data_IF_755487104728
#
_entry.id   IF_755487104728
#
_cell.length_a   1.000
_cell.length_b   1.000
_cell.length_c   1.000
_cell.angle_alpha   90.00
_cell.angle_beta   90.00
_cell.angle_gamma   90.00
#
_symmetry.space_group_name_H-M   'P 1'
#
loop_
_entity.id
_entity.type
_entity.pdbx_description
1 polymer ?
#
# COMPACT_ATOMS: atom_id res chain seq x y z
N UNK A 1 -39.23 -35.08 35.53
CA UNK A 1 -38.12 -34.49 36.03
C UNK A 1 -36.79 -34.10 34.93
N UNK A 2 -37.09 -33.23 33.98
CA UNK A 2 -36.24 -32.93 32.85
C UNK A 2 -35.13 -31.72 33.81
N UNK A 3 -34.17 -31.55 33.97
CA UNK A 3 -33.34 -30.06 33.76
C UNK A 3 -31.83 -30.67 33.92
N UNK A 4 -31.04 -30.42 32.72
CA UNK A 4 -30.48 -29.16 33.19
C UNK A 4 -29.38 -29.27 31.61
N UNK A 5 -28.94 -28.10 31.44
CA UNK A 5 -28.06 -27.34 30.46
C UNK A 5 -26.57 -27.75 29.89
N UNK A 6 -26.58 -28.16 29.15
CA UNK A 6 -25.35 -28.23 28.65
C UNK A 6 -24.99 -26.75 27.66
N UNK A 7 -24.19 -25.60 28.35
CA UNK A 7 -23.49 -24.77 27.32
C UNK A 7 -21.88 -25.82 26.33
N UNK A 8 -22.20 -25.09 25.41
CA UNK A 8 -20.87 -25.50 24.41
C UNK A 8 -19.91 -24.56 24.91
N UNK A 9 -18.70 -24.38 25.55
CA UNK A 9 -17.55 -23.86 25.69
C UNK A 9 -16.49 -23.65 24.67
N UNK A 10 -16.38 -22.15 24.51
CA UNK A 10 -15.71 -21.33 22.97
C UNK A 10 -14.59 -22.10 23.24
N UNK A 11 -13.76 -22.94 22.25
CA UNK A 11 -12.39 -23.27 22.11
C UNK A 11 -11.32 -21.83 22.46
N UNK A 12 -10.62 -21.63 23.53
CA UNK A 12 -9.40 -20.61 23.51
C UNK A 12 -8.25 -21.01 22.85
N UNK A 13 -8.10 -20.01 21.49
CA UNK A 13 -6.86 -19.90 21.03
C UNK A 13 -5.84 -19.73 21.41
N UNK A 14 -4.37 -20.29 21.28
CA UNK A 14 -3.31 -19.73 21.94
C UNK A 14 -2.64 -19.06 20.88
N UNK A 15 -2.71 -17.56 20.99
CA UNK A 15 -1.81 -16.74 20.91
C UNK A 15 0.22 -16.81 21.17
N UNK A 16 0.38 -18.01 20.21
CA UNK A 16 1.97 -17.89 20.30
C UNK A 16 2.67 -16.96 19.35
N UNK A 17 3.34 -16.05 19.90
CA UNK A 17 3.39 -14.49 19.01
C UNK A 17 4.64 -15.22 18.34
N UNK A 18 4.66 -15.33 16.71
CA UNK A 18 6.24 -15.99 16.04
C UNK A 18 7.31 -14.63 16.13
N UNK A 19 8.45 -15.12 16.94
CA UNK A 19 9.68 -14.10 17.01
C UNK A 19 9.98 -14.52 15.74
N UNK A 20 10.27 -13.37 14.89
CA UNK A 20 10.53 -13.18 13.47
C UNK A 20 12.72 -12.53 14.14
N UNK A 21 13.66 -14.04 13.86
CA UNK A 21 14.85 -12.91 13.88
C UNK A 21 15.12 -12.05 12.90
N UNK A 22 15.68 -10.77 13.33
CA UNK A 22 16.21 -9.85 13.04
C UNK A 22 16.86 -9.68 11.49
N UNK A 23 16.74 -9.69 10.85
CA UNK A 23 17.23 -9.53 9.15
C UNK A 23 17.93 -8.08 9.44
N UNK A 24 19.04 -8.16 9.06
CA UNK A 24 19.86 -6.89 8.35
C UNK A 24 19.89 -5.49 8.85
N UNK A 25 20.17 -4.72 9.24
CA UNK A 25 19.33 -3.47 10.13
C UNK A 25 18.76 -2.39 9.07
N UNK A 26 17.63 -2.44 9.35
CA UNK A 26 16.16 -1.70 8.56
C UNK A 26 16.58 -0.31 9.20
N UNK A 27 16.43 0.26 7.85
CA UNK A 27 16.68 2.25 8.07
C UNK A 27 15.88 2.74 9.20
N UNK A 28 16.20 3.04 10.23
CA UNK A 28 15.88 3.30 11.71
C UNK A 28 15.63 4.54 11.36
N UNK A 29 14.32 4.90 12.20
CA UNK A 29 13.62 6.35 12.41
C UNK A 29 14.22 7.42 11.81
N UNK A 30 15.47 7.62 12.70
CA UNK A 30 16.70 8.10 12.14
C UNK A 30 17.45 8.27 10.88
N UNK A 31 17.63 7.18 10.03
CA UNK A 31 18.02 7.25 8.77
C UNK A 31 16.87 7.21 7.70
N UNK A 32 15.31 7.65 8.22
CA UNK A 32 14.59 7.74 7.41
C UNK A 32 14.13 9.50 7.56
N UNK A 33 14.90 9.95 8.98
CA UNK A 33 14.60 11.63 8.77
C UNK A 33 15.92 12.18 8.41
N UNK A 34 17.12 11.26 8.39
CA UNK A 34 18.24 11.73 7.14
C UNK A 34 17.98 11.92 6.04
N UNK A 35 16.87 11.09 5.09
CA UNK A 35 16.74 10.41 3.72
C UNK A 35 15.93 11.68 3.45
N UNK A 36 14.40 11.84 4.55
CA UNK A 36 13.94 12.89 3.75
C UNK A 36 14.39 14.31 3.78
N UNK A 37 15.66 14.40 4.64
CA UNK A 37 15.98 15.47 4.85
C UNK A 37 17.13 16.08 3.36
N UNK A 38 18.28 14.82 3.14
CA UNK A 38 18.71 15.22 2.25
C UNK A 38 18.20 15.03 0.71
N UNK A 39 16.88 14.45 0.51
CA UNK A 39 15.88 14.83 -0.57
C UNK A 39 15.32 16.36 -0.53
N UNK A 40 14.96 16.63 0.61
CA UNK A 40 14.50 18.28 0.73
C UNK A 40 15.61 19.42 0.24
N UNK A 41 17.02 18.96 1.35
CA UNK A 41 18.77 19.67 0.64
C UNK A 41 18.64 19.44 -0.66
N UNK A 42 18.46 18.26 -1.11
CA UNK A 42 18.66 18.40 -2.82
C UNK A 42 17.86 19.20 -4.10
N UNK A 43 16.49 19.36 -3.38
CA UNK A 43 15.45 20.02 -4.05
C UNK A 43 15.80 21.79 -3.59
N UNK A 44 16.23 22.32 -2.72
CA UNK A 44 16.87 23.58 -2.73
C UNK A 44 18.01 23.60 -3.37
N UNK A 45 18.77 22.69 -3.15
CA UNK A 45 20.15 23.15 -4.48
C UNK A 45 19.63 23.26 -5.68
N UNK A 46 19.25 22.24 -5.94
CA UNK A 46 18.83 22.38 -7.45
C UNK A 46 18.13 23.83 -7.92
N UNK A 47 16.97 24.02 -7.02
CA UNK A 47 16.62 25.19 -7.09
C UNK A 47 17.15 26.47 -6.66
N UNK A 48 19.01 26.73 -6.64
CA UNK A 48 19.49 27.40 -6.75
C UNK A 48 20.10 28.12 -5.20
N UNK A 49 20.09 27.78 -3.94
CA UNK A 49 20.31 27.86 -2.85
C UNK A 49 21.78 27.01 -2.33
N UNK A 50 22.09 27.39 -1.55
CA UNK A 50 23.28 27.49 -0.52
C UNK A 50 22.72 26.44 0.15
N UNK A 51 23.02 24.86 0.34
CA UNK A 51 22.42 23.82 1.77
C UNK A 51 22.97 23.44 2.34
N UNK A 52 23.41 23.54 3.56
CA UNK A 52 23.58 22.69 5.20
C UNK A 52 22.28 21.77 5.38
N UNK A 53 23.26 21.12 6.41
CA UNK A 53 22.43 19.98 7.03
C UNK A 53 22.85 19.81 8.37
N UNK A 54 22.03 19.69 9.65
CA UNK A 54 22.13 19.53 10.58
C UNK A 54 22.67 20.66 11.56
N UNK A 55 22.83 21.92 11.00
CA UNK A 55 23.10 22.29 11.58
C UNK A 55 22.95 23.43 12.47
N UNK A 56 24.10 23.38 13.49
CA UNK A 56 24.27 23.94 14.80
C UNK A 56 24.47 25.43 14.61
N UNK A 57 22.98 26.01 15.51
CA UNK A 57 23.31 27.74 15.29
C UNK A 57 22.87 28.04 16.68
N UNK A 58 23.71 29.06 17.01
CA UNK A 58 23.59 29.86 18.81
C UNK A 58 22.70 30.99 18.47
N UNK A 59 21.49 30.73 19.04
CA UNK A 59 20.40 31.71 19.11
C UNK A 59 20.75 32.81 19.88
N UNK A 60 20.20 34.16 19.92
CA UNK A 60 20.06 35.48 20.95
C UNK A 60 19.99 35.29 22.19
N UNK A 61 19.56 34.40 22.63
CA UNK A 61 19.11 34.00 24.19
C UNK A 61 20.59 32.72 24.56
N UNK A 62 21.78 32.69 23.77
CA UNK A 62 22.66 31.77 23.80
C UNK A 62 22.45 30.02 23.80
N UNK A 63 21.23 29.92 23.69
CA UNK A 63 20.57 28.48 23.41
C UNK A 63 21.24 27.91 21.88
N UNK A 64 21.36 26.48 21.91
CA UNK A 64 22.36 25.91 20.66
C UNK A 64 21.06 25.39 19.86
N UNK A 65 20.38 26.03 18.38
CA UNK A 65 19.27 25.19 18.56
C UNK A 65 19.80 24.56 16.69
N UNK A 66 19.47 22.76 16.86
CA UNK A 66 20.12 22.07 15.88
C UNK A 66 18.66 22.44 14.23
N UNK A 67 19.40 23.24 13.22
CA UNK A 67 18.25 22.68 11.85
C UNK A 67 18.81 21.29 10.93
N UNK A 68 17.37 20.79 10.48
CA UNK A 68 17.75 19.56 9.86
C UNK A 68 18.19 20.30 8.53
N UNK A 69 17.37 21.19 7.88
CA UNK A 69 18.03 22.11 6.36
C UNK A 69 18.04 23.09 6.48
N UNK A 70 19.05 23.92 6.70
CA UNK A 70 19.50 25.28 6.50
C UNK A 70 19.63 25.85 4.93
N UNK A 71 18.66 26.51 4.35
CA UNK A 71 19.23 27.04 2.95
C UNK A 71 18.63 28.42 2.65
N UNK A 72 20.15 28.74 2.16
CA UNK A 72 20.82 30.12 1.77
C UNK A 72 20.28 30.72 0.00
N UNK A 73 19.86 31.77 -0.17
CA UNK A 73 19.89 32.14 -1.08
C UNK A 73 20.46 34.08 -1.29
N UNK A 74 21.46 34.36 -2.05
CA UNK A 74 21.60 35.15 -2.02
C UNK A 74 20.75 36.21 -3.42
N UNK A 75 20.34 37.40 -3.56
CA UNK A 75 19.61 37.97 -4.60
C UNK A 75 20.59 39.10 -4.90
N UNK A 76 21.74 38.85 -5.00
CA UNK A 76 22.58 40.63 -4.58
C UNK A 76 22.69 41.65 -4.00
N UNK A 77 21.64 41.45 -2.76
CA UNK A 77 21.82 42.96 -1.80
C UNK A 77 21.57 41.97 -0.58
N UNK A 78 20.91 41.13 -0.38
CA UNK A 78 20.46 40.58 1.27
C UNK A 78 20.75 38.88 0.96
N UNK A 79 20.93 38.22 2.23
CA UNK A 79 20.79 36.85 2.23
C UNK A 79 19.50 36.70 2.42
N UNK A 80 18.51 35.60 2.21
CA UNK A 80 17.62 35.06 2.24
C UNK A 80 17.75 33.69 2.77
N UNK A 81 17.29 33.59 4.02
CA UNK A 81 17.92 32.11 4.61
C UNK A 81 16.22 31.50 5.26
N UNK A 82 16.28 30.31 5.18
CA UNK A 82 15.53 29.05 5.46
C UNK A 82 15.53 28.04 6.68
N UNK A 83 15.04 28.03 7.03
CA UNK A 83 15.40 26.95 8.36
C UNK A 83 13.92 26.05 7.70
N UNK A 84 14.40 24.67 7.56
CA UNK A 84 13.40 23.71 7.09
C UNK A 84 13.52 22.61 8.42
N UNK A 85 12.19 22.22 8.75
CA UNK A 85 12.12 21.36 10.14
C UNK A 85 11.31 20.01 9.20
N UNK A 86 12.59 18.82 9.81
CA UNK A 86 11.65 17.64 8.73
C UNK A 86 11.44 16.40 9.72
N UNK A 87 10.11 16.44 9.34
CA UNK A 87 9.65 15.40 10.29
C UNK A 87 8.57 14.11 9.44
N UNK A 88 10.00 12.53 9.19
CA UNK A 88 9.65 11.74 8.34
C UNK A 88 8.53 10.65 9.16
N UNK A 89 8.07 11.17 10.62
CA UNK A 89 6.90 10.90 11.65
C UNK A 89 6.08 9.88 10.38
N UNK A 90 4.99 8.86 11.18
CA UNK A 90 4.39 7.92 10.68
C UNK A 90 2.94 8.58 11.06
N UNK A 91 2.97 9.68 11.62
CA UNK A 91 1.58 10.47 12.51
C UNK A 91 1.47 11.63 11.92
N UNK A 92 0.57 12.38 11.68
CA UNK A 92 0.37 13.93 11.14
C UNK A 92 0.82 14.36 13.24
N UNK A 93 1.83 16.10 12.84
CA UNK A 93 2.49 16.86 13.58
C UNK A 93 1.29 17.37 14.15
N UNK A 94 2.01 17.67 15.49
CA UNK A 94 1.09 18.79 16.54
C UNK A 94 1.74 19.86 16.40
N UNK A 95 0.84 20.80 17.24
CA UNK A 95 1.02 22.24 17.23
C UNK A 95 2.51 22.55 17.92
N UNK A 96 2.94 21.65 18.87
CA UNK A 96 3.90 21.28 19.44
C UNK A 96 5.51 22.10 18.41
N UNK A 97 5.45 21.15 17.28
CA UNK A 97 6.45 21.12 16.07
C UNK A 97 6.39 22.77 15.35
N UNK A 98 5.73 23.47 15.18
CA UNK A 98 5.39 24.60 14.70
C UNK A 98 5.46 25.33 15.99
N UNK A 99 5.45 25.85 16.59
CA UNK A 99 5.53 26.20 18.14
C UNK A 99 7.46 26.20 18.60
N UNK A 100 7.78 24.68 18.08
CA UNK A 100 9.31 25.04 18.58
C UNK A 100 10.11 25.78 17.44
N UNK A 101 9.37 25.35 15.83
CA UNK A 101 9.90 25.91 14.85
C UNK A 101 10.09 27.43 15.22
N UNK A 102 8.85 28.36 15.82
CA UNK A 102 8.76 29.53 15.46
C UNK A 102 9.58 30.16 16.51
N UNK A 103 9.50 29.45 17.63
CA UNK A 103 10.57 29.62 18.49
C UNK A 103 12.51 30.07 18.10
N UNK A 104 12.67 29.33 17.25
CA UNK A 104 14.41 29.10 16.47
C UNK A 104 14.24 30.21 15.70
N UNK A 105 13.10 30.30 15.30
CA UNK A 105 13.34 31.14 13.74
C UNK A 105 13.28 32.92 14.66
N UNK A 106 12.24 32.99 15.76
CA UNK A 106 13.22 34.11 16.84
C UNK A 106 13.99 34.07 17.65
N UNK A 107 14.72 33.60 17.70
CA UNK A 107 16.01 33.29 18.72
C UNK A 107 16.90 33.44 17.53
N UNK A 108 16.92 33.15 16.10
CA UNK A 108 18.13 32.83 15.46
C UNK A 108 18.05 33.98 14.34
N UNK A 109 17.48 34.60 14.31
CA UNK A 109 16.88 35.71 13.33
C UNK A 109 16.51 35.10 12.06
N UNK A 110 16.45 33.85 11.36
CA UNK A 110 16.32 33.17 10.16
C UNK A 110 15.28 33.71 9.92
N UNK A 111 14.79 34.04 8.10
CA UNK A 111 14.10 35.10 7.46
C UNK A 111 12.83 33.95 7.62
N UNK A 112 12.90 32.68 6.87
CA UNK A 112 11.53 32.05 6.75
C UNK A 112 11.70 30.63 7.61
N UNK A 113 11.05 29.78 8.23
CA UNK A 113 10.30 28.53 8.60
C UNK A 113 9.18 27.80 7.38
N UNK A 114 10.08 26.10 7.23
CA UNK A 114 9.36 25.57 6.53
C UNK A 114 9.18 24.37 7.33
N UNK A 115 8.39 23.39 7.36
CA UNK A 115 7.90 22.40 8.06
C UNK A 115 7.49 21.25 6.99
N UNK A 116 8.27 20.23 7.00
CA UNK A 116 8.33 19.07 5.88
C UNK A 116 7.47 17.65 7.03
N UNK A 117 6.25 17.38 6.41
CA UNK A 117 5.82 16.27 7.03
C UNK A 117 5.13 15.58 6.27
N UNK A 118 5.48 14.62 6.58
CA UNK A 118 5.36 13.10 5.74
C UNK A 118 4.08 12.55 5.56
N UNK A 119 3.04 12.76 6.98
CA UNK A 119 1.79 12.01 6.98
C UNK A 119 0.79 13.64 7.51
N UNK A 120 1.40 14.74 7.21
CA UNK A 120 0.48 15.92 7.51
C UNK A 120 0.72 16.40 8.64
N UNK A 121 -0.56 17.17 8.70
CA UNK A 121 -0.77 18.32 10.09
C UNK A 121 -1.88 17.81 10.78
N UNK A 122 -2.18 18.05 11.90
CA UNK A 122 -3.29 18.55 12.62
C UNK A 122 -4.15 20.03 12.04
N UNK A 123 -5.28 20.06 12.25
CA UNK A 123 -5.97 21.47 12.07
C UNK A 123 -5.32 22.38 13.15
N UNK A 124 -5.03 22.15 14.49
CA UNK A 124 -4.10 22.49 15.55
C UNK A 124 -2.69 23.79 15.28
N UNK A 125 -2.05 22.27 14.16
CA UNK A 125 -0.43 22.75 13.42
C UNK A 125 -0.82 23.25 12.79
N UNK A 126 -1.69 23.35 11.75
CA UNK A 126 -2.30 24.20 10.51
C UNK A 126 -2.28 25.82 10.98
N UNK A 127 -3.28 26.16 12.15
CA UNK A 127 -3.73 27.11 12.61
C UNK A 127 -2.43 27.99 12.65
N UNK A 128 -1.25 27.47 14.09
CA UNK A 128 -0.28 27.72 13.89
C UNK A 128 1.07 28.17 13.56
N UNK A 129 0.70 27.05 12.10
CA UNK A 129 1.69 27.61 11.24
C UNK A 129 1.47 29.10 10.72
N UNK A 130 -0.20 29.24 10.12
CA UNK A 130 -0.83 30.60 9.35
C UNK A 130 -0.55 31.44 10.39
N UNK A 131 -0.66 31.20 11.65
CA UNK A 131 0.10 32.50 12.37
C UNK A 131 0.74 33.29 12.69
N UNK A 132 1.77 32.03 12.54
CA UNK A 132 3.34 32.23 12.33
C UNK A 132 4.03 32.47 11.65
N UNK A 133 3.23 32.17 10.25
CA UNK A 133 3.89 32.36 8.72
C UNK A 133 4.86 31.32 8.41
N UNK A 134 4.76 30.53 9.38
CA UNK A 134 5.53 29.01 9.04
C UNK A 134 4.94 28.43 7.71
N UNK A 135 5.68 27.82 6.65
CA UNK A 135 4.79 27.09 5.69
C UNK A 135 4.90 25.64 5.87
N UNK A 136 3.91 24.88 5.52
CA UNK A 136 4.09 23.74 5.29
C UNK A 136 3.96 22.55 4.77
N UNK A 137 4.53 21.76 3.75
CA UNK A 137 4.70 20.73 2.75
C UNK A 137 4.56 19.23 3.41
N UNK A 138 3.03 19.31 3.17
CA UNK A 138 2.40 17.96 3.10
C UNK A 138 2.95 17.02 1.79
N UNK A 139 2.00 15.85 1.71
CA UNK A 139 2.14 14.71 0.82
C UNK A 139 1.99 15.60 -0.86
N UNK A 140 1.32 16.50 -0.53
CA UNK A 140 0.76 17.75 -2.23
C UNK A 140 1.95 18.29 -2.18
N UNK A 141 2.31 18.90 -1.41
CA UNK A 141 3.31 19.78 -1.84
C UNK A 141 5.17 19.02 -1.98
N UNK A 142 4.93 17.93 -1.45
CA UNK A 142 6.36 16.74 -1.34
C UNK A 142 6.05 16.07 -2.41
N UNK A 143 4.65 15.73 -3.03
CA UNK A 143 5.06 14.81 -4.50
C UNK A 143 5.37 16.55 -5.72
N UNK A 144 4.42 17.51 -5.58
CA UNK A 144 5.20 18.71 -6.83
C UNK A 144 6.62 18.50 -6.56
N UNK A 145 7.23 19.18 -5.35
CA UNK A 145 8.68 19.71 -5.05
C UNK A 145 9.82 18.04 -5.61
N UNK A 146 9.49 16.97 -4.74
CA UNK A 146 10.19 15.71 -5.08
C UNK A 146 9.56 14.67 -5.87
N UNK A 147 8.47 14.63 -6.10
CA UNK A 147 8.19 13.86 -7.12
C UNK A 147 7.42 12.49 -6.59
N UNK A 148 6.68 12.18 -7.60
CA UNK A 148 5.72 11.18 -6.96
C UNK A 148 6.45 9.88 -6.52
N UNK A 149 7.36 9.22 -6.94
CA UNK A 149 8.13 8.03 -6.86
C UNK A 149 9.06 8.08 -5.71
N UNK A 150 9.45 9.65 -5.50
CA UNK A 150 10.55 9.81 -4.49
C UNK A 150 9.96 9.91 -3.09
N UNK A 151 8.40 9.88 -2.94
CA UNK A 151 7.71 10.20 -1.67
C UNK A 151 7.53 8.52 -1.61
N UNK A 152 7.29 7.91 -2.64
CA UNK A 152 6.24 6.43 -2.06
C UNK A 152 7.83 5.90 -2.05
N UNK A 153 9.22 6.03 -2.38
CA UNK A 153 10.25 5.54 -1.18
C UNK A 153 10.69 6.05 -0.02
N UNK A 154 10.18 7.08 0.47
CA UNK A 154 10.37 7.13 1.84
C UNK A 154 9.88 6.94 2.39
N UNK A 155 8.18 6.97 2.11
CA UNK A 155 7.03 5.96 2.72
C UNK A 155 7.14 4.55 2.94
N UNK A 156 7.97 4.11 2.02
CA UNK A 156 8.28 2.99 1.71
C UNK A 156 9.20 2.13 3.02
N UNK A 157 10.21 3.03 3.32
CA UNK A 157 11.45 2.67 4.17
C UNK A 157 11.03 2.41 6.11
N UNK A 158 9.60 2.92 6.09
CA UNK A 158 8.75 2.03 7.52
C UNK A 158 8.76 1.36 7.39
N UNK A 159 9.35 0.20 8.64
CA UNK A 159 9.20 -1.39 8.63
C UNK A 159 8.09 -1.98 8.94
N UNK A 160 7.13 -0.94 9.35
CA UNK A 160 5.89 -1.93 9.66
C UNK A 160 4.98 -0.61 9.13
N UNK A 161 4.51 -0.99 7.63
CA UNK A 161 3.55 -0.61 7.19
C UNK A 161 1.94 -0.97 7.61
N UNK A 162 1.46 -0.06 8.08
CA UNK A 162 -0.15 -0.17 8.39
C UNK A 162 -0.94 -0.88 7.28
N UNK A 163 -1.62 -2.15 7.44
CA UNK A 163 -2.52 -2.08 6.23
C UNK A 163 -3.73 -3.16 6.57
N UNK A 164 -4.79 -2.89 5.69
CA UNK A 164 -6.24 -3.89 6.02
C UNK A 164 -5.98 -5.23 5.20
N UNK A 165 -5.64 -5.75 6.45
CA UNK A 165 -5.61 -7.40 5.68
C UNK A 165 -7.02 -8.38 5.50
N UNK A 166 -6.81 -8.72 4.51
CA UNK A 166 -8.13 -9.98 4.37
C UNK A 166 -7.95 -11.13 4.98
N UNK A 167 -8.86 -11.91 5.53
CA UNK A 167 -8.91 -13.19 6.55
C UNK A 167 -7.71 -14.52 6.34
N UNK A 168 -7.14 -14.11 5.32
CA UNK A 168 -6.13 -15.26 4.86
C UNK A 168 -4.89 -15.07 5.61
N UNK A 169 -4.44 -15.37 6.59
CA UNK A 169 -3.30 -15.52 7.81
C UNK A 169 -2.01 -16.04 6.58
N UNK A 170 -1.14 -15.46 6.46
CA UNK A 170 0.05 -16.53 6.86
C UNK A 170 0.12 -18.06 7.61
N UNK A 171 0.21 -18.97 5.93
CA UNK A 171 0.27 -20.00 6.82
C UNK A 171 1.53 -21.16 6.63
N UNK A 172 2.11 -20.83 5.44
CA UNK A 172 3.58 -21.39 4.92
C UNK A 172 4.52 -20.80 5.41
N UNK A 173 4.90 -21.57 5.69
CA UNK A 173 6.45 -20.75 6.42
C UNK A 173 7.27 -21.05 5.21
N UNK A 174 8.35 -19.53 5.53
CA UNK A 174 9.83 -19.64 4.11
C UNK A 174 9.95 -20.59 4.17
N UNK A 175 10.65 -21.50 5.25
CA UNK A 175 11.46 -23.44 4.96
C UNK A 175 10.85 -23.91 4.08
N UNK A 176 9.60 -23.79 3.78
CA UNK A 176 8.67 -24.98 3.34
C UNK A 176 8.35 -24.39 1.73
N UNK A 177 8.96 -23.16 1.71
CA UNK A 177 9.07 -22.67 0.18
C UNK A 177 10.19 -23.14 -1.02
N UNK A 178 11.20 -23.27 0.02
CA UNK A 178 12.43 -23.63 -0.54
C UNK A 178 12.65 -24.59 -2.06
N UNK A 179 11.54 -25.74 -1.60
CA UNK A 179 11.21 -27.37 -2.62
C UNK A 179 10.69 -26.53 -3.57
N UNK A 180 9.29 -25.59 -3.54
CA UNK A 180 8.28 -24.67 -4.55
C UNK A 180 9.25 -24.17 -5.35
N UNK A 181 10.22 -22.89 -4.79
CA UNK A 181 10.91 -21.98 -5.44
C UNK A 181 12.14 -22.66 -5.97
N UNK A 182 12.84 -23.72 -5.80
CA UNK A 182 13.52 -24.70 -6.48
C UNK A 182 12.85 -25.28 -7.59
N UNK A 183 11.74 -25.64 -7.89
CA UNK A 183 11.07 -25.99 -8.88
C UNK A 183 10.67 -25.34 -9.65
N UNK A 184 10.73 -23.84 -9.39
CA UNK A 184 10.31 -22.92 -10.61
C UNK A 184 11.68 -22.46 -10.95
N UNK A 185 12.60 -22.27 -10.29
CA UNK A 185 14.22 -22.19 -11.08
C UNK A 185 14.36 -23.06 -12.40
N UNK A 186 14.29 -24.07 -12.45
CA UNK A 186 14.10 -24.98 -12.81
C UNK A 186 13.69 -24.65 -14.25
N UNK A 187 14.24 -24.77 -15.58
CA UNK A 187 13.36 -24.39 -16.69
C UNK A 187 13.05 -25.65 -17.16
N UNK A 188 11.85 -25.59 -18.24
CA UNK A 188 11.42 -26.72 -19.13
C UNK A 188 12.90 -27.90 -19.23
N UNK A 189 12.36 -29.00 -18.66
CA UNK A 189 12.80 -30.21 -18.68
C UNK A 189 14.60 -30.27 -18.05
N UNK A 190 14.31 -29.41 -17.09
CA UNK A 190 15.87 -29.29 -16.09
C UNK A 190 16.98 -28.11 -17.01
N UNK A 191 16.63 -27.83 -18.68
CA UNK A 191 17.59 -26.86 -19.16
C UNK A 191 17.25 -25.31 -18.99
N UNK A 192 18.08 -24.66 -18.36
CA UNK A 192 18.42 -23.34 -18.73
C UNK A 192 17.72 -22.86 -16.72
N UNK A 193 18.55 -23.18 -15.91
CA UNK A 193 18.39 -23.15 -14.21
C UNK A 193 18.39 -21.44 -14.26
N UNK A 194 17.48 -20.27 -13.90
CA UNK A 194 17.29 -19.30 -13.48
C UNK A 194 17.84 -18.54 -12.44
N UNK A 195 18.78 -17.83 -12.14
CA UNK A 195 18.72 -17.25 -10.79
C UNK A 195 17.96 -16.74 -9.85
N UNK A 196 18.17 -17.05 -8.94
CA UNK A 196 17.05 -16.83 -7.90
C UNK A 196 17.82 -15.31 -7.28
N UNK A 197 17.36 -14.08 -7.13
CA UNK A 197 18.12 -12.63 -6.83
C UNK A 197 17.77 -12.97 -5.39
N UNK A 198 16.19 -12.79 -4.87
CA UNK A 198 15.86 -12.84 -3.63
C UNK A 198 14.52 -13.13 -3.56
N UNK A 199 14.18 -13.40 -2.19
CA UNK A 199 13.37 -14.31 -2.05
C UNK A 199 12.13 -12.98 -0.48
N UNK A 200 11.03 -13.35 -0.31
CA UNK A 200 10.58 -12.37 0.48
C UNK A 200 9.14 -12.42 0.45
N UNK A 201 8.13 -12.38 2.11
CA UNK A 201 6.96 -11.80 2.27
C UNK A 201 6.06 -10.68 2.32
N UNK A 202 5.51 -10.17 0.72
CA UNK A 202 4.67 -9.01 0.37
C UNK A 202 3.57 -9.38 0.71
N UNK A 203 2.85 -8.08 1.02
CA UNK A 203 1.51 -7.99 1.34
C UNK A 203 0.99 -7.41 0.02
N UNK A 204 0.24 -8.20 -0.95
CA UNK A 204 -0.73 -7.64 -2.12
C UNK A 204 -2.15 -6.85 -2.19
N UNK A 205 -1.79 -6.12 -2.63
CA UNK A 205 -2.70 -4.85 -2.43
C UNK A 205 -4.10 -6.21 -3.63
N UNK A 206 -5.19 -5.72 -3.37
CA UNK A 206 -6.57 -6.37 -3.98
C UNK A 206 -8.01 -5.35 -3.53
N UNK A 207 -8.59 -5.02 -4.54
CA UNK A 207 -10.09 -4.28 -4.49
C UNK A 207 -11.12 -5.35 -3.76
N UNK A 208 -11.53 -5.69 -2.63
CA UNK A 208 -12.61 -6.37 -2.38
C UNK A 208 -13.98 -5.29 -2.34
N UNK A 209 -14.84 -5.67 -3.02
CA UNK A 209 -16.07 -5.51 -3.32
C UNK A 209 -16.95 -6.65 -2.76
N UNK A 210 -18.04 -5.27 -2.20
CA UNK A 210 -19.38 -6.35 -1.53
C UNK A 210 -20.48 -6.01 -2.36
N UNK A 211 -20.67 -7.01 -3.11
CA UNK A 211 -21.64 -6.74 -4.12
C UNK A 211 -22.94 -7.49 -3.59
N UNK A 212 -24.21 -6.84 -3.71
CA UNK A 212 -25.81 -7.18 -3.95
C UNK A 212 -26.37 -8.09 -5.04
N UNK A 213 -26.41 -9.40 -4.78
CA UNK A 213 -26.31 -10.35 -6.45
C UNK A 213 -27.97 -10.65 -6.01
N UNK A 214 -28.71 -10.34 -7.20
CA UNK A 214 -30.12 -10.94 -6.78
C UNK A 214 -30.08 -11.77 -8.10
N UNK A 215 -30.76 -12.78 -8.05
CA UNK A 215 -30.67 -13.92 -8.34
C UNK A 215 -32.50 -14.29 -9.38
N UNK A 216 -32.97 -14.79 -9.78
CA UNK A 216 -34.55 -15.53 -9.95
C UNK A 216 -34.32 -16.87 -9.69
N UNK A 217 -35.12 -17.05 -8.69
CA UNK A 217 -35.55 -18.50 -8.22
C UNK A 217 -36.53 -19.25 -8.84
N UNK A 218 -36.75 -19.90 -9.47
CA UNK A 218 -38.29 -20.39 -10.28
C UNK A 218 -38.37 -22.24 -9.18
N UNK A 219 -39.22 -22.12 -8.92
CA UNK A 219 -39.96 -23.60 -7.87
C UNK A 219 -40.94 -23.94 -9.32
N UNK A 220 -40.89 -25.72 -9.02
CA UNK A 220 -41.96 -26.06 -9.70
C UNK A 220 -43.82 -25.78 -8.83
N UNK A 221 -44.00 -25.06 -10.27
CA UNK A 221 -45.55 -24.66 -9.79
C UNK A 221 -45.72 -23.61 -8.90
N UNK A 222 -44.73 -22.64 -8.39
CA UNK A 222 -44.64 -21.15 -7.53
C UNK A 222 -44.23 -19.91 -8.40
N UNK A 223 -44.76 -18.95 -8.32
CA UNK A 223 -44.68 -17.75 -9.03
C UNK A 223 -42.89 -17.80 -8.68
N UNK A 224 -42.06 -17.37 -9.84
CA UNK A 224 -40.55 -16.79 -9.38
C UNK A 224 -40.21 -15.97 -8.51
N UNK A 225 -39.51 -16.31 -7.59
CA UNK A 225 -39.28 -15.14 -6.60
C UNK A 225 -37.86 -14.57 -6.77
N UNK A 226 -37.53 -13.58 -5.98
CA UNK A 226 -36.61 -12.46 -6.31
C UNK A 226 -35.12 -13.62 -5.05
N UNK A 227 -34.05 -13.59 -5.48
CA UNK A 227 -33.37 -14.06 -3.94
C UNK A 227 -32.03 -13.17 -4.13
N UNK A 228 -32.09 -12.19 -3.24
CA UNK A 228 -30.54 -11.67 -3.03
C UNK A 228 -29.57 -12.26 -1.96
N UNK A 229 -28.04 -12.22 -2.81
CA UNK A 229 -27.55 -12.48 -1.60
C UNK A 229 -25.94 -11.85 -1.76
N UNK A 230 -25.86 -11.28 -0.46
CA UNK A 230 -23.68 -11.32 -0.59
C UNK A 230 -22.94 -11.77 -0.86
N UNK A 231 -22.46 -11.08 -1.68
CA UNK A 231 -20.76 -11.71 -2.18
C UNK A 231 -19.78 -10.84 -2.09
N UNK A 232 -18.76 -11.35 -1.49
CA UNK A 232 -17.47 -10.68 -1.64
C UNK A 232 -16.68 -10.77 -2.95
N UNK A 233 -16.07 -10.32 -3.77
CA UNK A 233 -15.42 -10.42 -5.17
C UNK A 233 -13.63 -9.73 -4.59
N UNK A 234 -12.52 -10.10 -4.98
CA UNK A 234 -11.41 -9.75 -4.80
C UNK A 234 -10.87 -9.44 -6.50
N UNK A 235 -10.18 -8.44 -6.64
CA UNK A 235 -9.69 -8.31 -8.06
C UNK A 235 -8.33 -7.44 -7.71
N UNK A 236 -7.34 -7.88 -8.66
CA UNK A 236 -5.71 -7.45 -8.13
C UNK A 236 -6.30 -6.24 -8.57
N UNK A 237 -5.43 -5.09 -7.44
CA UNK A 237 -5.11 -4.10 -7.39
C UNK A 237 -4.34 -3.16 -8.12
N UNK A 238 -3.58 -4.10 -9.10
CA UNK A 238 -2.46 -3.67 -10.04
C UNK A 238 -3.17 -3.80 -11.28
N UNK A 239 -3.75 -4.81 -11.42
CA UNK A 239 -4.50 -4.78 -13.09
C UNK A 239 -5.83 -4.51 -13.00
N UNK A 240 -6.71 -4.63 -12.07
CA UNK A 240 -8.28 -4.74 -11.72
C UNK A 240 -8.61 -6.30 -12.36
N UNK A 241 -7.79 -7.13 -12.56
CA UNK A 241 -8.41 -8.54 -12.94
C UNK A 241 -9.09 -9.06 -11.43
N UNK A 242 -10.28 -9.84 -12.22
CA UNK A 242 -11.01 -10.34 -11.04
C UNK A 242 -10.01 -11.48 -10.27
N UNK A 243 -9.71 -12.27 -9.17
CA UNK A 243 -9.03 -12.88 -8.27
C UNK A 243 -9.80 -14.15 -7.87
N UNK A 244 -10.93 -13.79 -6.77
CA UNK A 244 -12.01 -14.82 -6.45
C UNK A 244 -13.39 -14.08 -5.80
N UNK A 245 -14.22 -14.57 -5.93
CA UNK A 245 -15.59 -14.71 -4.97
C UNK A 245 -16.16 -15.40 -4.00
N UNK A 246 -16.70 -15.45 -2.63
CA UNK A 246 -16.91 -15.82 -1.96
C UNK A 246 -18.48 -15.27 -1.24
N UNK A 247 -19.04 -16.25 -0.76
CA UNK A 247 -20.35 -16.08 -0.09
C UNK A 247 -20.33 -15.78 1.46
N UNK A 248 -19.03 -16.34 2.15
CA UNK A 248 -18.64 -16.18 3.35
C UNK A 248 -18.13 -14.69 3.06
N UNK A 249 -18.19 -14.09 4.57
CA UNK A 249 -18.09 -12.90 4.87
C UNK A 249 -16.53 -12.44 5.53
N UNK A 250 -15.68 -11.92 4.40
CA UNK A 250 -14.84 -11.23 4.79
C UNK A 250 -14.01 -10.07 5.26
N UNK A 251 -14.30 -9.88 6.57
CA UNK A 251 -13.67 -8.88 7.50
C UNK A 251 -12.83 -8.93 7.53
N UNK A 252 -11.68 -7.42 7.25
CA UNK A 252 -10.51 -7.41 7.03
C UNK A 252 -9.94 -6.75 8.47
N UNK A 253 -9.04 -7.08 8.78
CA UNK A 253 -8.67 -6.79 10.11
C UNK A 253 -7.29 -5.39 10.20
N UNK A 254 -6.82 -4.56 10.57
CA UNK A 254 -5.79 -3.63 10.33
C UNK A 254 -4.38 -4.70 10.86
N UNK A 255 -3.70 -4.68 10.31
CA UNK A 255 -2.52 -5.05 10.58
C UNK A 255 -1.01 -4.72 10.16
N UNK A 256 0.21 -4.47 11.24
CA UNK A 256 1.09 -4.22 10.50
C UNK A 256 2.25 -5.30 9.88
N UNK A 257 2.40 -4.63 8.78
CA UNK A 257 3.01 -5.73 8.23
C UNK A 257 4.35 -5.29 7.23
N UNK A 258 5.91 -5.80 6.73
CA UNK A 258 7.53 -5.22 6.73
C UNK A 258 7.02 -4.65 5.56
N UNK A 259 6.57 -5.44 4.41
CA UNK A 259 6.28 -5.32 3.16
C UNK A 259 5.07 -5.13 2.54
N UNK A 260 4.39 -4.07 2.18
CA UNK A 260 3.01 -4.41 1.21
C UNK A 260 3.02 -3.35 0.15
N UNK A 261 3.04 -3.98 -1.35
CA UNK A 261 2.58 -3.40 -2.55
C UNK A 261 1.49 -2.37 -2.48
N UNK A 262 1.79 -1.13 -3.19
CA UNK A 262 0.73 -0.14 -2.75
C UNK A 262 -0.14 -0.83 -4.43
N UNK A 263 -1.92 -0.32 -3.96
CA UNK A 263 -2.79 -0.06 -5.71
C UNK A 263 -2.32 0.80 -6.37
N UNK A 264 -2.20 0.01 -7.57
CA UNK A 264 -1.97 0.73 -8.91
C UNK A 264 -3.19 1.29 -9.54
N UNK A 265 -4.17 0.82 -9.25
CA UNK A 265 -5.70 1.33 -10.09
C UNK A 265 -7.03 1.35 -8.96
N UNK A 266 -7.82 1.77 -9.31
CA UNK A 266 -9.00 2.12 -8.38
C UNK A 266 -10.74 1.23 -8.57
N UNK A 267 -11.26 0.90 -7.80
CA UNK A 267 -12.46 -0.28 -8.16
C UNK A 267 -13.47 0.45 -8.88
N UNK A 268 -13.47 1.81 -9.31
CA UNK A 268 -14.69 2.27 -9.71
C UNK A 268 -14.84 1.68 -11.43
N UNK A 269 -13.63 1.49 -12.29
CA UNK A 269 -13.78 1.11 -13.19
C UNK A 269 -14.43 -0.40 -13.41
N UNK A 270 -13.91 -1.19 -12.18
CA UNK A 270 -14.34 -3.08 -11.98
C UNK A 270 -15.99 -2.92 -12.14
N UNK A 271 -16.42 -1.84 -10.90
CA UNK A 271 -17.84 -1.64 -10.71
C UNK A 271 -18.81 -0.99 -11.86
N UNK A 272 -17.96 0.12 -12.91
CA UNK A 272 -18.73 -0.32 -14.28
C UNK A 272 -18.24 -1.35 -15.32
N UNK A 273 -17.37 -1.88 -14.91
CA UNK A 273 -17.41 -3.18 -15.98
C UNK A 273 -18.32 -4.10 -15.67
N UNK A 274 -18.88 -4.18 -14.39
CA UNK A 274 -20.07 -5.54 -13.67
C UNK A 274 -21.24 -5.09 -14.44
N UNK A 275 -21.30 -3.94 -13.64
CA UNK A 275 -22.91 -3.45 -14.03
C UNK A 275 -23.28 -3.33 -15.44
N UNK A 276 -22.21 -2.60 -16.48
CA UNK A 276 -22.21 -2.77 -18.10
C UNK A 276 -22.62 -3.69 -18.85
N UNK A 277 -21.86 -4.55 -18.37
CA UNK A 277 -21.65 -6.46 -19.21
C UNK A 277 -23.04 -6.93 -18.55
N UNK A 278 -23.37 -6.81 -17.03
CA UNK A 278 -24.53 -7.33 -17.16
C UNK A 278 -26.15 -6.89 -17.48
N UNK A 279 -26.01 -5.78 -18.07
CA UNK A 279 -26.58 -4.89 -18.76
C UNK A 279 -26.73 -5.32 -20.18
N UNK A 280 -25.45 -5.39 -20.92
CA UNK A 280 -25.02 -5.98 -22.44
C UNK A 280 -25.92 -6.90 -22.42
N UNK A 281 -25.28 -8.28 -21.10
CA UNK A 281 -25.43 -9.83 -21.28
C UNK A 281 -27.41 -9.77 -21.24
N UNK A 282 -28.16 -9.05 -20.50
CA UNK A 282 -29.87 -9.08 -20.72
C UNK A 282 -30.04 -8.58 -22.01
N UNK A 283 -29.32 -7.34 -22.62
CA UNK A 283 -30.08 -6.42 -23.66
C UNK A 283 -29.72 -7.34 -24.90
N UNK A 284 -28.67 -8.44 -24.91
CA UNK A 284 -28.59 -9.19 -26.17
C UNK A 284 -29.31 -10.44 -26.71
N UNK A 285 -30.30 -11.15 -27.78
CA UNK A 285 -30.59 -11.69 -27.78
C UNK A 285 -29.84 -12.80 -28.80
N UNK A 286 -29.19 -12.07 -29.84
CA UNK A 286 -27.88 -13.24 -30.48
C UNK A 286 -27.52 -14.05 -29.74
N UNK A 287 -27.40 -15.36 -29.52
CA UNK A 287 -27.00 -16.52 -29.14
C UNK A 287 -25.41 -16.38 -28.90
N UNK A 288 -25.01 -15.75 -29.80
CA UNK A 288 -23.50 -15.58 -30.09
C UNK A 288 -22.72 -14.58 -29.18
N UNK A 289 -23.49 -13.31 -29.35
CA UNK A 289 -23.04 -12.31 -28.14
C UNK A 289 -23.50 -12.49 -27.17
N UNK A 290 -24.42 -13.40 -26.63
CA UNK A 290 -25.03 -13.87 -25.22
C UNK A 290 -24.11 -14.86 -24.65
N UNK A 291 -24.07 -15.63 -25.16
CA UNK A 291 -22.37 -16.71 -25.17
C UNK A 291 -20.73 -15.66 -24.70
N UNK A 292 -20.91 -14.84 -25.26
CA UNK A 292 -19.66 -13.45 -25.53
C UNK A 292 -19.57 -13.04 -24.16
N UNK A 293 -20.78 -12.10 -23.72
CA UNK A 293 -21.15 -11.75 -22.28
C UNK A 293 -21.55 -12.53 -20.99
N UNK A 294 -21.61 -13.84 -21.44
CA UNK A 294 -21.40 -14.91 -20.65
C UNK A 294 -19.89 -15.07 -20.04
N UNK A 295 -19.42 -14.94 -20.87
CA UNK A 295 -17.73 -15.21 -20.88
C UNK A 295 -17.31 -14.28 -19.93
N UNK A 296 -17.32 -12.84 -20.59
CA UNK A 296 -17.10 -11.76 -19.76
C UNK A 296 -17.76 -11.76 -18.56
N UNK A 297 -19.01 -11.99 -17.74
CA UNK A 297 -19.52 -11.89 -16.16
C UNK A 297 -18.60 -12.79 -15.73
N UNK A 298 -18.21 -14.27 -16.19
CA UNK A 298 -17.48 -15.35 -15.53
C UNK A 298 -16.41 -14.52 -15.15
N UNK A 299 -15.67 -14.27 -16.27
CA UNK A 299 -14.17 -13.04 -16.14
C UNK A 299 -14.27 -12.42 -15.17
N UNK A 300 -15.50 -11.56 -15.01
CA UNK A 300 -15.34 -10.24 -13.40
C UNK A 300 -15.62 -11.43 -12.53
N UNK A 301 -16.16 -12.67 -12.18
CA UNK A 301 -16.97 -13.29 -10.91
C UNK A 301 -18.12 -12.72 -10.91
N UNK A 302 -18.75 -12.89 -11.83
CA UNK A 302 -20.21 -12.64 -11.70
C UNK A 302 -20.82 -13.87 -12.12
N UNK A 303 -21.62 -14.88 -11.97
CA UNK A 303 -22.25 -15.74 -12.07
C UNK A 303 -23.59 -15.01 -13.72
N UNK A 304 -23.72 -15.97 -14.37
CA UNK A 304 -24.66 -15.73 -15.36
C UNK A 304 -26.15 -15.89 -14.86
N UNK A 305 -26.64 -16.23 -13.83
CA UNK A 305 -27.66 -16.68 -13.04
C UNK A 305 -28.34 -15.22 -12.60
N UNK A 306 -27.09 -14.13 -11.97
CA UNK A 306 -27.55 -12.87 -11.86
C UNK A 306 -28.65 -12.12 -12.72
N UNK A 307 -29.96 -11.01 -12.22
CA UNK A 307 -30.56 -10.63 -12.54
C UNK A 307 -30.49 -9.37 -12.80
N UNK A 308 -29.83 -8.87 -11.50
CA UNK A 308 -29.10 -7.59 -10.68
C UNK A 308 -27.86 -7.81 -10.20
N UNK A 309 -26.96 -6.31 -9.97
CA UNK A 309 -26.06 -6.49 -9.47
C UNK A 309 -25.42 -4.98 -8.80
N UNK A 310 -25.60 -5.01 -7.59
CA UNK A 310 -25.01 -3.39 -7.12
C UNK A 310 -23.01 -3.88 -5.94
N UNK A 311 -22.65 -2.81 -6.41
CA UNK A 311 -21.73 -2.78 -5.52
C UNK A 311 -22.06 -1.83 -4.16
N UNK A 312 -21.81 -2.51 -2.71
CA UNK A 312 -22.59 -1.63 -1.95
C UNK A 312 -20.85 -1.10 -1.04
N UNK A 313 -20.02 -1.63 -1.32
CA UNK A 313 -18.61 -1.40 -0.39
C UNK A 313 -17.30 -1.94 -1.42
N UNK A 314 -16.60 -0.68 -1.46
CA UNK A 314 -15.21 -1.30 -1.93
C UNK A 314 -13.98 -0.75 -1.20
N UNK A 315 -13.38 -1.68 -0.80
CA UNK A 315 -11.78 -1.51 -0.15
C UNK A 315 -10.79 -2.19 -0.49
N UNK A 316 -9.71 -1.55 0.23
CA UNK A 316 -8.26 -2.07 -0.47
C UNK A 316 -8.13 -2.97 0.90
N UNK A 317 -7.73 -4.26 0.15
CA UNK A 317 -7.26 -4.84 1.42
C UNK A 317 -6.04 -5.49 0.95
N UNK A 318 -5.70 -6.43 1.90
CA UNK A 318 -3.86 -7.19 1.04
C UNK A 318 -3.96 -8.68 1.39
N UNK A 319 -3.35 -9.31 0.49
CA UNK A 319 -3.25 -10.71 1.04
C UNK A 319 -1.73 -10.96 0.62
N UNK A 320 -1.54 -11.91 1.68
CA UNK A 320 0.19 -12.14 1.83
C UNK A 320 0.50 -13.33 0.83
N UNK A 321 1.69 -13.51 0.39
CA UNK A 321 2.49 -13.62 -1.01
C UNK A 321 3.98 -14.00 -0.41
N UNK A 322 4.37 -14.86 -0.85
CA UNK A 322 5.42 -15.29 -1.20
C UNK A 322 6.56 -14.94 -2.45
N UNK A 323 7.25 -13.88 -2.41
CA UNK A 323 7.69 -13.16 -3.80
C UNK A 323 8.78 -13.54 -4.00
N UNK A 324 9.54 -13.86 -5.40
CA UNK A 324 10.84 -14.47 -5.26
C UNK A 324 10.73 -13.43 -6.84
N UNK A 325 12.17 -13.07 -6.99
CA UNK A 325 12.65 -12.48 -8.25
C UNK A 325 13.53 -13.35 -8.90
N UNK A 326 13.40 -14.19 -9.95
CA UNK A 326 14.13 -14.59 -10.91
C UNK A 326 14.77 -13.75 -12.13
N UNK A 327 16.10 -14.46 -12.65
CA UNK A 327 16.71 -13.71 -13.65
C UNK A 327 17.24 -14.56 -14.43
N UNK A 328 17.16 -14.42 -15.91
CA UNK A 328 17.84 -15.10 -16.77
C UNK A 328 18.05 -14.11 -17.89
N UNK A 329 19.50 -14.54 -18.40
CA UNK A 329 19.66 -14.10 -19.62
C UNK A 329 19.40 -11.95 -20.16
N UNK A 330 19.24 -11.38 -18.71
CA UNK A 330 18.74 -10.25 -18.76
C UNK A 330 17.28 -10.23 -19.37
N UNK A 331 16.76 -11.24 -18.83
CA UNK A 331 15.18 -10.99 -18.62
C UNK A 331 15.06 -11.71 -17.23
N UNK A 332 14.10 -10.55 -16.44
CA UNK A 332 13.32 -11.11 -15.14
C UNK A 332 12.03 -11.30 -15.13
N UNK A 333 11.60 -12.24 -14.18
CA UNK A 333 10.26 -12.28 -13.62
C UNK A 333 9.93 -12.57 -12.18
N UNK A 334 8.85 -12.19 -11.55
CA UNK A 334 8.51 -12.31 -10.06
C UNK A 334 7.60 -13.93 -10.44
N UNK A 335 7.86 -15.00 -9.06
CA UNK A 335 6.96 -15.82 -8.97
C UNK A 335 6.21 -15.16 -7.57
N UNK A 336 5.54 -15.77 -7.59
CA UNK A 336 3.86 -15.80 -6.36
C UNK A 336 3.70 -16.87 -5.74
N UNK A 337 3.86 -16.93 -4.94
CA UNK A 337 3.62 -18.11 -3.96
C UNK A 337 2.02 -17.79 -2.61
N UNK A 338 0.90 -17.83 -3.08
CA UNK A 338 0.03 -17.22 -1.93
C UNK A 338 0.42 -18.10 -0.60
N UNK A 339 0.88 -17.19 0.37
CA UNK A 339 1.04 -17.30 1.76
C UNK A 339 0.20 -18.72 2.51
N UNK A 340 -0.90 -18.51 2.02
CA UNK A 340 -2.20 -18.95 3.22
C UNK A 340 -2.15 -20.65 2.54
N UNK A 341 -1.92 -20.67 1.17
CA UNK A 341 -2.34 -22.21 0.63
C UNK A 341 -1.13 -23.01 -0.08
N UNK A 342 0.32 -21.73 -0.10
CA UNK A 342 1.33 -22.83 -0.72
C UNK A 342 1.43 -22.71 -2.13
N UNK A 343 0.55 -22.47 -2.86
CA UNK A 343 0.10 -22.51 -4.20
C UNK A 343 1.29 -21.61 -5.04
N UNK A 344 2.07 -22.07 -6.22
CA UNK A 344 2.05 -21.02 -7.01
C UNK A 344 0.79 -20.52 -7.75
N UNK A 345 1.38 -18.95 -7.65
CA UNK A 345 -0.08 -18.37 -8.73
C UNK A 345 0.62 -17.32 -9.58
N UNK A 346 0.15 -18.18 -10.62
CA UNK A 346 0.30 -17.25 -11.92
C UNK A 346 -0.18 -16.30 -12.48
N UNK A 347 -1.42 -16.01 -11.73
CA UNK A 347 -2.31 -14.73 -12.63
C UNK A 347 -1.70 -13.51 -11.48
N UNK A 348 -1.15 -13.49 -10.28
CA UNK A 348 -0.33 -12.60 -9.93
C UNK A 348 1.11 -12.46 -10.05
N UNK A 349 1.60 -13.78 -10.41
CA UNK A 349 3.34 -14.04 -11.07
C UNK A 349 3.27 -12.46 -11.95
N UNK A 350 2.27 -13.19 -12.85
CA UNK A 350 2.14 -11.98 -14.69
C UNK A 350 1.82 -10.72 -13.83
N UNK A 351 1.05 -10.44 -13.07
CA UNK A 351 1.36 -9.27 -12.57
C UNK A 351 2.00 -8.02 -12.14
N UNK A 352 2.86 -9.15 -11.13
CA UNK A 352 3.54 -8.29 -10.62
C UNK A 352 4.98 -8.10 -11.31
N UNK A 353 5.25 -9.38 -12.23
CA UNK A 353 6.17 -8.93 -13.12
C UNK A 353 6.09 -7.73 -14.14
N UNK A 354 4.65 -7.62 -14.25
CA UNK A 354 4.18 -6.56 -15.16
C UNK A 354 4.18 -4.96 -14.14
N UNK A 355 4.14 -4.80 -14.02
CA UNK A 355 4.59 -3.85 -12.61
C UNK A 355 6.11 -3.93 -11.63
N UNK A 356 7.38 -4.57 -12.68
CA UNK A 356 8.44 -4.58 -11.78
C UNK A 356 9.40 -3.94 -11.31
N UNK A 357 8.69 -2.14 -11.84
CA UNK A 357 9.54 -1.40 -10.88
C UNK A 357 8.69 -0.54 -9.65
N UNK A 358 7.67 -0.97 -9.97
CA UNK A 358 6.07 -0.61 -8.61
C UNK A 358 6.68 -1.81 -7.21
N UNK A 359 7.33 -2.92 -7.69
CA UNK A 359 7.37 -4.14 -7.10
C UNK A 359 9.01 -3.73 -6.06
N UNK A 360 9.64 -3.25 -6.79
CA UNK A 360 11.10 -3.17 -6.30
C UNK A 360 10.97 -2.26 -5.52
N UNK A 361 10.30 -0.82 -5.65
CA UNK A 361 9.97 0.35 -4.86
C UNK A 361 9.68 -0.52 -3.73
N UNK A 362 9.04 -1.34 -3.25
CA UNK A 362 8.17 -1.94 -1.93
C UNK A 362 9.54 -2.81 -1.60
N UNK A 363 10.08 -3.27 -2.13
CA UNK A 363 10.66 -4.59 -1.90
C UNK A 363 12.03 -4.55 -1.51
N UNK A 364 12.77 -3.62 -2.57
CA UNK A 364 14.34 -2.88 -2.32
C UNK A 364 14.28 -1.76 -2.24
N UNK A 365 14.89 -1.53 -0.99
CA UNK A 365 14.98 -0.06 0.03
C UNK A 365 16.56 -0.44 -1.03
N UNK A 366 16.79 0.78 -1.77
CA UNK A 366 18.01 1.44 -2.77
C UNK A 366 19.35 0.45 -1.83
N UNK A 367 20.51 -0.26 -1.95
CA UNK A 367 21.32 -0.67 -1.53
C UNK A 367 22.14 0.50 -2.95
N UNK A 368 22.31 2.14 -1.98
CA UNK A 368 23.16 2.75 -2.77
C UNK A 368 23.89 4.05 -1.50
#
# INVERSE_FOLDING_TARGET
>A
MMESSQFVECAHFPHHPVRYKEGNPSMNTQEKGARLEQQVAAYFRLNGYEVEQNVKIEGKSGGIHEIDVWARKWDGITDFILAVECKAWATPIEKDVVSKLSMVLADTGINKGIIVALHGWRSGAETAARQEKIELWGPAELTEHLGSVMLADLNAASTNRLVVAAPYPVRVAEQDLRKTLDTQSRGLFGTGREDRVWEQLAWVPFHQLELHLSTVVREFLRRPTTKVTTAWALYNALDNRHYFSTTESMVPAEIQVPVAISPKTTAKPIGASLVNTLKKYQEVTRESSKARYRTQLQTLGVPDTVVSLTVEHATIVHLPFWVGLFHRRGTERLVAINAHTGTVDGSISQALTKSMAFVRAAMEPDDH
#
